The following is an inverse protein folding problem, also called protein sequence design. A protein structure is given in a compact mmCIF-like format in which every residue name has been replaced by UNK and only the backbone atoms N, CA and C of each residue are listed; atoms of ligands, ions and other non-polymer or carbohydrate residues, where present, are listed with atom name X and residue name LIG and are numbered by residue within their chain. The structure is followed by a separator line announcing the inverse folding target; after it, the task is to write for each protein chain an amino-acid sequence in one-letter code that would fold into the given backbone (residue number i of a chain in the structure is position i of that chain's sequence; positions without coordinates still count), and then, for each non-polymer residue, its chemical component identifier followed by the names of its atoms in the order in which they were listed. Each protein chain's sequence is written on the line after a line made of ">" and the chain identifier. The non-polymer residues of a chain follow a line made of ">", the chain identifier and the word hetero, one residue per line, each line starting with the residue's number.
data_IF_146777983310
#
_entry.id   IF_146777983310
#
_cell.length_a   1.000
_cell.length_b   1.000
_cell.length_c   1.000
_cell.angle_alpha   90.00
_cell.angle_beta   90.00
_cell.angle_gamma   90.00
#
_symmetry.space_group_name_H-M   'P 1'
#
loop_
_entity.id
_entity.type
_entity.pdbx_description
1 polymer ?
#
# COMPACT_ATOMS: atom_id res chain seq x y z
N UNK A 1 -52.76 -53.53 -10.94
CA UNK A 1 -52.76 -51.74 -10.71
C UNK A 1 -52.69 -51.37 -9.57
N UNK A 2 -52.00 -49.97 -9.88
CA UNK A 2 -51.69 -49.24 -8.69
C UNK A 2 -50.18 -48.77 -8.16
N UNK A 3 -49.54 -48.46 -9.30
CA UNK A 3 -49.42 -46.96 -9.73
C UNK A 3 -48.62 -45.77 -8.38
N UNK A 4 -47.79 -45.49 -8.41
CA UNK A 4 -46.75 -44.43 -7.97
C UNK A 4 -47.47 -44.03 -6.42
N UNK A 5 -46.12 -43.63 -5.63
CA UNK A 5 -45.66 -42.92 -5.19
C UNK A 5 -44.28 -42.77 -5.01
N UNK A 6 -43.96 -41.36 -5.76
CA UNK A 6 -42.80 -41.05 -6.04
C UNK A 6 -42.82 -39.85 -4.73
N UNK A 7 -41.95 -40.20 -3.79
CA UNK A 7 -42.18 -38.90 -2.76
C UNK A 7 -40.20 -38.17 -3.20
N UNK A 8 -40.54 -37.12 -3.37
CA UNK A 8 -38.85 -36.46 -3.64
C UNK A 8 -39.13 -35.65 -2.33
N UNK A 9 -38.30 -35.75 -2.12
CA UNK A 9 -37.69 -35.01 -0.56
C UNK A 9 -37.00 -33.90 -1.07
N UNK A 10 -37.33 -33.13 -1.55
CA UNK A 10 -36.61 -31.86 -2.21
C UNK A 10 -36.36 -30.84 -0.64
N UNK A 11 -34.95 -31.30 -0.40
CA UNK A 11 -34.21 -30.85 1.17
C UNK A 11 -33.79 -29.36 0.54
N UNK A 12 -34.24 -28.42 1.10
CA UNK A 12 -34.23 -27.05 0.65
C UNK A 12 -32.64 -26.26 1.37
N UNK A 13 -31.41 -26.56 0.68
CA UNK A 13 -30.49 -25.84 0.65
C UNK A 13 -30.21 -24.57 1.00
N UNK A 14 -30.52 -23.86 1.77
CA UNK A 14 -30.30 -22.43 1.76
C UNK A 14 -28.83 -22.20 2.09
N UNK A 15 -28.01 -22.07 0.88
CA UNK A 15 -26.80 -21.14 1.45
C UNK A 15 -27.03 -20.08 1.94
N UNK A 16 -26.57 -20.81 3.59
CA UNK A 16 -26.38 -19.34 4.13
C UNK A 16 -25.25 -18.37 3.64
N UNK A 17 -25.32 -17.64 2.29
CA UNK A 17 -24.56 -16.75 1.80
C UNK A 17 -23.66 -15.66 3.10
N UNK A 18 -22.74 -16.11 3.72
CA UNK A 18 -21.43 -15.57 4.53
C UNK A 18 -21.46 -14.01 4.06
N UNK A 19 -22.32 -13.10 4.01
CA UNK A 19 -21.95 -11.87 3.76
C UNK A 19 -20.42 -11.35 4.36
N UNK A 20 -19.43 -12.13 4.07
CA UNK A 20 -18.00 -11.51 4.55
C UNK A 20 -18.05 -9.76 4.40
N UNK A 21 -18.64 -9.02 4.83
CA UNK A 21 -18.38 -7.58 5.21
C UNK A 21 -16.72 -7.93 4.28
N UNK A 22 -16.36 -7.48 3.71
CA UNK A 22 -14.98 -7.58 2.73
C UNK A 22 -14.17 -5.76 3.35
N UNK A 23 -13.91 -6.34 4.22
CA UNK A 23 -12.78 -5.31 4.75
C UNK A 23 -12.14 -4.63 3.49
N UNK A 24 -12.49 -3.67 2.38
CA UNK A 24 -11.95 -3.63 1.51
C UNK A 24 -10.59 -2.78 1.49
N UNK A 25 -9.54 -3.60 2.08
CA UNK A 25 -8.31 -3.00 1.95
C UNK A 25 -7.97 -1.79 0.66
N UNK A 26 -8.68 -0.27 0.87
CA UNK A 26 -8.37 0.91 0.13
C UNK A 26 -6.83 0.56 0.00
N UNK A 27 -5.93 -0.23 0.35
CA UNK A 27 -4.51 -0.02 -0.55
C UNK A 27 -4.72 -0.73 -1.85
N UNK A 28 -5.64 -1.79 -2.13
CA UNK A 28 -5.58 -2.15 -3.05
C UNK A 28 -6.41 -1.41 -4.32
N UNK A 29 -6.71 0.22 -3.95
CA UNK A 29 -6.94 0.92 -4.65
C UNK A 29 -5.62 2.04 -5.34
N UNK A 30 -4.36 1.82 -4.17
CA UNK A 30 -3.15 2.44 -4.54
C UNK A 30 -1.98 1.33 -5.27
N UNK A 31 -1.96 1.62 -6.53
CA UNK A 31 -1.01 0.39 -7.38
C UNK A 31 0.27 1.29 -7.46
N UNK A 32 1.23 0.37 -7.38
CA UNK A 32 2.57 0.96 -7.36
C UNK A 32 2.54 0.82 -9.06
N UNK A 33 2.54 2.71 -9.04
CA UNK A 33 2.82 3.21 -11.36
C UNK A 33 4.35 2.81 -11.75
N UNK A 34 5.37 3.11 -10.59
CA UNK A 34 6.94 2.78 -10.93
C UNK A 34 7.80 2.90 -10.24
N UNK A 35 8.77 2.59 -10.66
CA UNK A 35 10.18 2.48 -9.67
C UNK A 35 11.37 2.81 -10.41
N UNK A 36 12.11 3.62 -9.73
CA UNK A 36 13.47 4.26 -10.64
C UNK A 36 14.84 4.11 -9.46
N UNK A 37 15.98 3.70 -10.29
CA UNK A 37 17.06 4.58 -9.53
C UNK A 37 17.64 5.36 -10.07
N UNK A 38 18.91 6.20 -9.31
CA UNK A 38 19.88 6.80 -9.57
C UNK A 38 19.64 8.41 -9.85
N UNK A 39 17.93 8.31 -9.77
CA UNK A 39 16.99 10.04 -9.77
C UNK A 39 17.36 10.28 -9.04
N UNK A 40 18.23 12.23 -9.30
CA UNK A 40 18.21 13.56 -9.06
C UNK A 40 17.08 13.40 -7.64
N UNK A 41 17.88 13.24 -6.66
CA UNK A 41 17.40 14.20 -5.62
C UNK A 41 18.11 14.72 -4.74
N UNK A 42 17.44 16.17 -4.39
CA UNK A 42 17.54 17.72 -3.42
C UNK A 42 18.05 17.18 -2.07
N UNK A 43 17.03 15.50 -1.33
CA UNK A 43 17.41 16.17 -0.08
C UNK A 43 18.12 14.46 -0.07
N UNK A 44 18.79 14.05 -1.37
CA UNK A 44 20.07 12.72 -1.17
C UNK A 44 21.50 13.28 -1.91
N UNK A 45 21.90 14.45 -1.74
CA UNK A 45 22.71 14.90 -2.47
C UNK A 45 24.18 14.22 -1.34
N UNK A 46 24.96 13.23 -2.60
CA UNK A 46 26.12 12.74 -2.12
C UNK A 46 27.22 13.07 -2.75
N UNK A 47 28.17 12.85 -2.42
CA UNK A 47 29.12 13.82 -3.64
C UNK A 47 30.03 12.17 -4.02
N UNK A 48 30.79 11.87 -5.24
CA UNK A 48 31.68 10.79 -5.33
C UNK A 48 32.77 11.66 -6.06
N UNK A 49 33.85 12.32 -5.29
CA UNK A 49 34.85 13.76 -5.80
C UNK A 49 34.26 14.40 -5.86
N UNK A 50 33.94 15.30 -6.84
CA UNK A 50 33.10 16.34 -7.40
C UNK A 50 31.60 16.39 -7.90
N UNK A 51 31.53 15.49 -8.27
CA UNK A 51 30.28 14.94 -8.99
C UNK A 51 28.83 14.78 -7.79
N UNK A 52 27.84 15.22 -8.13
CA UNK A 52 26.70 14.54 -7.47
C UNK A 52 26.76 13.18 -7.50
N UNK A 53 26.44 12.35 -6.79
CA UNK A 53 25.80 10.83 -6.71
C UNK A 53 24.94 11.02 -6.09
N UNK A 54 23.97 9.97 -7.50
CA UNK A 54 22.31 9.54 -6.75
C UNK A 54 22.40 8.57 -6.83
N UNK A 55 22.96 7.24 -7.38
CA UNK A 55 22.88 5.42 -7.69
C UNK A 55 22.16 4.94 -6.40
N UNK A 56 22.59 5.45 -5.45
CA UNK A 56 21.72 4.73 -4.27
C UNK A 56 20.76 5.59 -4.10
N UNK A 57 19.85 6.13 -5.11
CA UNK A 57 18.40 6.49 -4.94
C UNK A 57 17.13 5.85 -5.21
N UNK A 58 16.86 5.56 -4.45
CA UNK A 58 15.46 4.71 -5.11
C UNK A 58 13.86 5.36 -5.18
N UNK A 59 13.49 5.36 -6.21
CA UNK A 59 12.15 6.18 -5.98
C UNK A 59 10.88 4.75 -6.49
N UNK A 60 9.92 5.53 -5.75
CA UNK A 60 8.89 4.37 -6.39
C UNK A 60 7.78 5.52 -5.96
N UNK A 61 6.62 5.20 -6.98
CA UNK A 61 5.63 6.13 -7.76
C UNK A 61 4.69 5.27 -7.13
N UNK A 62 3.69 5.71 -6.53
CA UNK A 62 1.69 4.94 -6.09
C UNK A 62 1.30 5.97 -7.01
N UNK A 63 0.04 5.29 -7.59
CA UNK A 63 -1.13 6.09 -7.85
C UNK A 63 -2.25 5.42 -7.65
N UNK A 64 -3.34 6.38 -7.18
CA UNK A 64 -4.85 6.23 -6.79
C UNK A 64 -5.20 5.93 -8.13
N UNK A 65 -5.97 4.46 -7.93
CA UNK A 65 -6.76 4.15 -9.86
C UNK A 65 -8.04 4.16 -9.27
N UNK A 66 -8.42 4.20 -8.17
CA UNK A 66 -9.66 4.41 -7.54
C UNK A 66 -10.48 5.72 -7.59
N UNK A 67 -11.68 6.31 -7.75
CA UNK A 67 -12.40 7.85 -8.11
C UNK A 67 -12.50 8.32 -6.19
N UNK A 68 -11.85 7.60 -5.50
CA UNK A 68 -12.39 8.27 -3.91
C UNK A 68 -10.81 8.60 -3.78
N UNK A 69 -11.35 9.57 -3.06
CA UNK A 69 -9.94 10.31 -2.11
C UNK A 69 -10.01 9.42 -1.22
N UNK A 70 -8.46 9.11 -1.50
CA UNK A 70 -7.42 8.08 -0.47
C UNK A 70 -6.40 8.79 0.70
N UNK A 71 -6.46 8.58 1.67
CA UNK A 71 -5.09 9.46 2.62
C UNK A 71 -4.13 8.18 2.64
N UNK A 72 -3.18 8.32 2.60
CA UNK A 72 -1.70 7.19 1.99
C UNK A 72 -0.67 7.39 3.10
N UNK A 73 -0.67 6.30 3.41
CA UNK A 73 1.17 6.67 4.17
C UNK A 73 1.91 5.85 3.65
N UNK A 74 3.03 6.51 3.28
CA UNK A 74 4.62 5.42 2.99
C UNK A 74 5.04 4.96 3.15
N UNK A 75 6.31 4.16 3.71
CA UNK A 75 7.81 4.17 4.18
C UNK A 75 8.67 3.40 2.72
N UNK A 76 9.44 4.12 2.76
CA UNK A 76 10.74 3.42 2.00
C UNK A 76 12.01 3.15 2.83
N UNK A 77 12.52 1.77 2.44
CA UNK A 77 13.86 1.44 3.01
C UNK A 77 15.11 1.81 2.68
N UNK A 78 15.69 2.67 3.81
CA UNK A 78 17.62 2.63 3.29
C UNK A 78 18.26 1.15 3.59
N UNK A 79 19.19 1.63 3.18
CA UNK A 79 20.26 0.27 3.24
C UNK A 79 20.55 0.06 4.91
N UNK A 80 20.64 0.62 5.10
CA UNK A 80 21.08 0.76 6.86
C UNK A 80 20.25 0.32 7.85
N UNK A 81 18.94 0.00 7.31
CA UNK A 81 17.52 -0.67 7.77
C UNK A 81 16.81 0.15 8.13
N UNK A 82 16.76 1.37 8.29
CA UNK A 82 16.27 2.19 8.53
C UNK A 82 14.93 2.81 7.52
N UNK A 83 13.74 3.21 7.71
CA UNK A 83 12.22 3.31 7.06
C UNK A 83 12.65 4.68 6.92
N UNK A 84 12.22 5.35 6.28
CA UNK A 84 12.15 6.70 5.32
C UNK A 84 10.51 6.84 5.27
N UNK A 85 9.79 7.49 5.91
CA UNK A 85 8.08 7.69 5.87
C UNK A 85 8.38 9.02 5.68
N UNK A 86 6.55 9.02 5.36
CA UNK A 86 6.87 10.06 4.80
C UNK A 86 5.07 10.42 4.88
N UNK A 87 5.00 11.86 4.97
CA UNK A 87 3.67 12.49 5.88
C UNK A 87 2.38 11.58 5.10
N UNK A 88 1.31 11.76 5.99
CA UNK A 88 0.32 11.41 5.67
C UNK A 88 -0.30 12.25 4.34
N UNK A 89 -0.40 11.98 3.02
CA UNK A 89 -1.06 12.93 1.92
C UNK A 89 -2.69 12.47 1.40
N UNK A 90 -3.49 12.99 1.45
CA UNK A 90 -4.66 13.04 0.70
C UNK A 90 -4.33 12.89 -1.29
N UNK A 91 -4.61 11.41 -1.86
CA UNK A 91 -4.27 11.25 -3.34
C UNK A 91 -6.17 11.22 -3.91
N UNK A 92 -6.15 12.15 -4.40
CA UNK A 92 -7.74 11.83 -5.75
C UNK A 92 -7.57 11.13 -6.39
N UNK A 93 -8.65 10.43 -7.55
CA UNK A 93 -8.63 9.86 -7.92
C UNK A 93 -7.67 9.64 -9.28
N UNK A 94 -6.91 9.08 -9.66
CA UNK A 94 -5.63 9.44 -10.73
C UNK A 94 -4.27 9.98 -10.66
N UNK A 95 -4.54 10.53 -9.01
CA UNK A 95 -3.20 11.33 -8.89
C UNK A 95 -2.07 10.16 -8.45
N UNK A 96 -0.61 10.51 -8.39
CA UNK A 96 -0.10 9.90 -7.85
C UNK A 96 1.18 10.76 -6.79
N UNK A 97 1.59 9.80 -5.99
CA UNK A 97 2.02 10.24 -4.95
C UNK A 97 3.79 9.70 -5.27
N UNK A 98 4.80 10.75 -4.98
CA UNK A 98 5.95 9.77 -5.05
C UNK A 98 6.85 9.91 -3.75
N UNK A 99 7.50 8.58 -3.44
CA UNK A 99 8.34 8.58 -1.83
C UNK A 99 9.76 7.66 -2.81
N UNK A 100 10.95 8.13 -2.11
CA UNK A 100 12.29 8.05 -2.14
C UNK A 100 12.52 7.27 -1.00
N UNK A 101 14.06 6.72 -0.89
CA UNK A 101 14.99 6.78 -0.44
C UNK A 101 16.08 6.80 -0.62
N UNK A 102 16.88 7.32 0.15
CA UNK A 102 18.07 8.11 -0.46
C UNK A 102 20.04 6.96 -0.62
N UNK A 103 19.42 5.88 0.16
CA UNK A 103 20.36 4.65 -0.55
C UNK A 103 19.62 3.54 0.04
N UNK A 104 18.69 3.43 -1.14
CA UNK A 104 17.25 2.65 -0.94
C UNK A 104 17.84 1.16 -1.48
N UNK A 105 16.75 0.05 -0.25
CA UNK A 105 16.91 -1.54 -0.86
C UNK A 105 16.02 -1.72 -1.85
N UNK A 106 15.08 -0.81 -2.46
CA UNK A 106 13.74 -1.31 -2.85
C UNK A 106 12.46 -1.69 -2.12
N UNK A 107 12.45 -1.95 -0.96
CA UNK A 107 12.06 -2.29 0.01
C UNK A 107 10.69 -1.42 0.12
N UNK A 108 9.22 -1.75 0.60
CA UNK A 108 8.64 -0.48 0.31
C UNK A 108 7.05 -0.66 1.41
N UNK A 109 6.41 -0.40 1.86
CA UNK A 109 5.63 -0.32 2.76
C UNK A 109 4.51 0.49 2.46
N UNK A 110 3.33 0.67 2.40
CA UNK A 110 2.08 1.54 1.66
C UNK A 110 1.04 1.09 2.97
N UNK A 111 0.37 1.96 3.49
CA UNK A 111 -1.38 1.69 3.88
C UNK A 111 -1.60 2.86 3.45
N UNK A 112 -3.22 2.83 3.46
CA UNK A 112 -3.97 3.11 2.46
C UNK A 112 -5.62 2.99 3.10
N UNK A 113 -6.27 4.69 3.43
CA UNK A 113 -7.75 4.27 3.48
C UNK A 113 -8.24 5.38 3.16
N UNK A 114 -9.57 5.77 2.75
CA UNK A 114 -10.70 6.81 2.53
C UNK A 114 -10.22 7.63 3.48
N UNK A 115 -10.60 8.88 2.99
CA UNK A 115 -10.29 10.12 3.79
C UNK A 115 -12.26 10.07 4.88
N UNK A 116 -11.67 10.22 6.21
CA UNK A 116 -12.60 10.30 6.57
C UNK A 116 -13.04 8.63 7.20
N UNK A 117 -12.35 8.05 6.76
CA UNK A 117 -12.69 6.47 7.30
C UNK A 117 -11.88 6.83 8.91
N UNK A 118 -12.55 6.44 9.85
CA UNK A 118 -12.09 6.57 11.23
C UNK A 118 -11.72 5.30 11.57
N UNK A 119 -12.53 3.83 10.86
CA UNK A 119 -12.06 2.52 11.77
C UNK A 119 -10.91 1.74 11.23
N UNK A 120 -10.29 2.39 10.10
CA UNK A 120 -8.73 1.77 10.13
C UNK A 120 -7.50 3.21 10.63
N UNK A 121 -6.63 3.21 11.74
CA UNK A 121 -5.74 4.06 11.62
C UNK A 121 -4.41 3.62 10.83
N UNK A 122 -3.79 4.62 10.18
CA UNK A 122 -2.64 4.86 9.47
C UNK A 122 -1.40 4.48 10.51
N UNK A 123 -0.60 3.93 10.07
CA UNK A 123 0.72 3.98 11.76
C UNK A 123 1.23 5.18 11.26
N UNK A 124 1.45 5.39 12.77
CA UNK A 124 2.69 6.57 12.87
C UNK A 124 4.05 6.60 12.50
N UNK A 125 5.53 6.64 12.49
CA UNK A 125 6.67 6.86 11.71
C UNK A 125 6.89 6.25 12.65
N UNK A 126 7.19 6.12 15.09
CA UNK A 126 7.46 5.57 15.53
C UNK A 126 6.89 4.03 15.49
N UNK A 127 5.82 3.30 15.35
CA UNK A 127 5.21 2.40 14.77
C UNK A 127 5.89 1.09 13.84
N UNK A 128 6.26 2.37 12.41
CA UNK A 128 7.18 1.84 11.29
C UNK A 128 8.09 1.75 11.68
N UNK A 129 8.98 2.75 12.37
CA UNK A 129 10.23 2.48 12.90
C UNK A 129 10.16 1.04 13.55
N UNK A 130 9.57 0.92 14.53
CA UNK A 130 9.67 -0.23 16.08
C UNK A 130 9.07 -1.56 15.53
N UNK A 131 8.35 -1.61 14.26
CA UNK A 131 7.93 -2.82 14.10
C UNK A 131 9.23 -3.64 12.81
N UNK A 132 9.94 -2.78 12.82
CA UNK A 132 10.81 -3.39 11.45
C UNK A 132 12.42 -2.72 12.23
N UNK A 133 12.45 -2.67 14.17
CA UNK A 133 13.46 -2.79 14.91
C UNK A 133 14.13 -4.24 14.80
N UNK A 134 15.13 -4.45 14.44
CA UNK A 134 15.61 -5.87 14.67
C UNK A 134 16.21 -7.05 13.38
N UNK A 135 15.41 -5.86 12.00
CA UNK A 135 15.44 -7.07 10.87
C UNK A 135 16.87 -6.98 10.29
#
# INVERSE_FOLDING_TARGET
>A
MQLKRILITALLAMPMGWATAQDQSYADCLAKAGSNWGQPCRKCETYNGYKRDFSGVYQVQFRNICNEILEVKVAVEETNGTWRTFPVTALAGGDTLTAFACQGTGRVQYWARRVNDTEIVLPTDGQIASANSGR
#
